data_IF_428314001488
#
_entry.id   IF_428314001488
#
_cell.length_a   1.000
_cell.length_b   1.000
_cell.length_c   1.000
_cell.angle_alpha   90.00
_cell.angle_beta   90.00
_cell.angle_gamma   90.00
#
_symmetry.space_group_name_H-M   'P 1'
#
loop_
_entity.id
_entity.type
_entity.pdbx_description
1 polymer ?
#
# COMPACT_ATOMS: atom_id res chain seq x y z
N UNK A 1 0.36 16.11 -26.98
CA UNK A 1 0.54 14.42 -27.41
C UNK A 1 0.30 13.69 -26.44
N UNK A 2 -0.42 12.31 -26.59
CA UNK A 2 -0.62 11.64 -25.46
C UNK A 2 0.35 10.21 -25.85
N UNK A 3 1.67 10.43 -25.56
CA UNK A 3 2.71 9.48 -26.01
C UNK A 3 2.22 7.80 -26.15
N UNK A 4 2.47 7.18 -27.53
CA UNK A 4 1.65 6.02 -27.34
C UNK A 4 2.60 4.97 -27.09
N UNK A 5 2.96 5.03 -25.82
CA UNK A 5 4.11 4.25 -25.47
C UNK A 5 3.49 2.92 -24.38
N UNK A 6 2.37 2.42 -25.23
CA UNK A 6 1.59 1.65 -24.07
C UNK A 6 2.14 0.46 -23.84
N UNK A 7 3.24 0.42 -23.03
CA UNK A 7 3.19 -0.56 -21.73
C UNK A 7 4.54 -0.74 -20.88
N UNK A 8 5.56 0.49 -21.54
CA UNK A 8 6.95 0.91 -21.58
C UNK A 8 6.71 1.89 -19.97
N UNK A 9 7.18 0.90 -18.91
CA UNK A 9 7.23 1.43 -17.27
C UNK A 9 8.59 2.37 -17.37
N UNK A 10 8.67 3.28 -17.38
CA UNK A 10 10.33 3.94 -17.31
C UNK A 10 10.05 4.48 -15.44
N UNK A 11 10.91 4.46 -14.38
CA UNK A 11 11.20 4.78 -13.04
C UNK A 11 11.50 5.95 -13.25
N UNK A 12 10.85 6.96 -12.75
CA UNK A 12 11.64 8.43 -12.49
C UNK A 12 11.27 9.05 -11.13
N UNK A 13 10.72 8.15 -10.55
CA UNK A 13 11.44 8.15 -8.76
C UNK A 13 11.87 9.78 -8.53
N UNK A 14 12.86 9.24 -9.02
CA UNK A 14 13.83 11.10 -8.27
C UNK A 14 13.42 12.13 -8.94
N UNK A 15 13.04 11.80 -9.91
CA UNK A 15 12.74 13.41 -11.07
C UNK A 15 11.84 13.85 -10.20
N UNK A 16 10.86 12.85 -9.52
CA UNK A 16 9.20 13.69 -8.62
C UNK A 16 9.55 14.53 -8.06
N UNK A 17 8.43 16.30 -8.86
CA UNK A 17 8.38 17.13 -7.94
C UNK A 17 8.35 16.51 -6.41
N UNK A 18 8.69 17.35 -5.34
CA UNK A 18 8.04 17.28 -4.09
C UNK A 18 6.87 17.85 -3.63
N UNK A 19 6.30 18.64 -4.38
CA UNK A 19 4.66 19.12 -4.59
C UNK A 19 3.75 18.37 -5.08
N UNK A 20 4.44 17.01 -5.79
CA UNK A 20 3.25 16.44 -6.24
C UNK A 20 3.84 14.88 -5.97
N UNK A 21 4.63 14.79 -5.42
CA UNK A 21 4.45 13.21 -4.11
C UNK A 21 3.54 13.63 -3.17
N UNK A 22 3.72 15.48 -2.83
CA UNK A 22 2.87 15.63 -1.24
C UNK A 22 1.47 15.68 -1.60
N UNK A 23 0.75 16.05 -2.78
CA UNK A 23 -0.30 16.02 -3.62
C UNK A 23 -1.30 14.20 -4.21
N UNK A 24 -0.16 13.74 -4.10
CA UNK A 24 -0.02 12.35 -4.49
C UNK A 24 -0.60 11.44 -3.07
N UNK A 25 0.15 11.69 -2.31
CA UNK A 25 0.23 11.48 -0.71
C UNK A 25 -1.11 11.53 -0.08
N UNK A 26 -1.69 13.46 0.02
CA UNK A 26 -2.61 13.84 0.43
C UNK A 26 -4.04 13.01 -0.24
N UNK A 27 -3.82 12.75 -1.33
CA UNK A 27 -5.11 12.26 -2.57
C UNK A 27 -5.07 10.98 -1.49
N UNK A 28 -4.30 10.15 -1.36
CA UNK A 28 -4.51 8.75 -0.70
C UNK A 28 -5.01 8.77 0.50
N UNK A 29 -4.46 9.92 1.65
CA UNK A 29 -5.31 10.03 2.91
C UNK A 29 -6.51 10.44 2.99
N UNK A 30 -6.71 11.32 1.40
CA UNK A 30 -8.59 11.82 1.59
C UNK A 30 -9.22 10.99 1.29
N UNK A 31 -8.79 9.55 0.35
CA UNK A 31 -9.53 8.54 0.35
C UNK A 31 -9.23 7.78 1.42
N UNK A 32 -9.15 7.48 2.03
CA UNK A 32 -8.90 6.50 3.53
C UNK A 32 -7.57 6.02 3.34
N UNK A 33 -7.14 5.54 2.17
CA UNK A 33 -6.42 4.50 1.64
C UNK A 33 -4.78 4.34 2.36
N UNK A 34 -4.23 3.84 3.69
CA UNK A 34 -2.88 3.39 3.90
C UNK A 34 -2.20 3.47 2.64
N UNK A 35 -2.09 2.51 1.48
CA UNK A 35 -1.54 2.03 0.38
C UNK A 35 -2.09 2.54 -1.15
N UNK A 36 -1.93 3.22 -1.67
CA UNK A 36 -2.91 3.62 -3.14
C UNK A 36 -1.88 4.00 -4.42
N UNK A 37 -2.07 3.18 -5.53
CA UNK A 37 -1.44 3.55 -6.94
C UNK A 37 -2.06 4.89 -6.84
N UNK A 38 -1.61 6.47 -7.27
CA UNK A 38 -2.02 7.27 -7.65
C UNK A 38 -1.76 7.75 -9.34
N UNK A 39 -2.47 7.89 -10.13
CA UNK A 39 -2.68 8.11 -11.49
C UNK A 39 -3.03 9.09 -12.04
N UNK A 40 -1.44 9.99 -12.54
CA UNK A 40 -1.91 11.29 -12.71
C UNK A 40 -1.43 11.74 -14.19
N UNK A 41 -1.73 13.08 -14.66
CA UNK A 41 -1.46 13.19 -16.09
C UNK A 41 -0.18 14.82 -15.86
N UNK A 42 0.83 15.03 -15.76
CA UNK A 42 1.59 15.80 -16.44
C UNK A 42 2.34 15.88 -17.38
N UNK A 43 2.85 17.63 -17.59
CA UNK A 43 3.63 17.63 -18.77
C UNK A 43 5.06 17.47 -18.67
N UNK A 44 5.56 17.48 -17.27
CA UNK A 44 6.86 17.20 -16.67
C UNK A 44 6.72 17.24 -15.00
N UNK A 45 7.29 15.61 -14.74
CA UNK A 45 6.73 15.66 -13.21
C UNK A 45 7.96 16.18 -12.18
N UNK A 46 8.78 16.73 -12.95
CA UNK A 46 10.09 17.32 -12.46
C UNK A 46 9.39 18.74 -11.97
N UNK A 47 7.91 19.24 -12.23
CA UNK A 47 7.51 20.46 -11.93
C UNK A 47 6.26 20.39 -11.20
N UNK A 48 6.02 22.04 -10.21
CA UNK A 48 4.47 21.42 -9.58
C UNK A 48 3.28 21.23 -10.73
N UNK A 49 2.47 20.43 -10.08
CA UNK A 49 1.20 19.91 -11.45
C UNK A 49 0.29 20.61 -11.77
N UNK A 50 0.17 21.84 -10.49
CA UNK A 50 -0.83 22.95 -10.91
C UNK A 50 -0.48 23.85 -11.87
N UNK A 51 0.98 24.26 -11.61
CA UNK A 51 1.29 25.48 -12.60
C UNK A 51 1.36 24.95 -14.27
N UNK A 52 1.15 23.81 -14.78
CA UNK A 52 1.71 22.97 -15.82
C UNK A 52 -0.34 22.54 -16.74
N UNK A 53 -0.95 22.75 -15.58
CA UNK A 53 -2.40 21.85 -15.69
C UNK A 53 -2.59 20.22 -15.75
N UNK A 54 -1.19 19.93 -14.71
CA UNK A 54 -1.51 18.32 -14.64
C UNK A 54 -3.01 17.83 -13.21
N UNK A 55 -3.35 17.00 -13.18
CA UNK A 55 -4.21 16.32 -12.37
C UNK A 55 -4.03 14.85 -12.49
N UNK A 56 -4.76 15.10 -10.95
CA UNK A 56 -5.02 12.95 -10.55
C UNK A 56 -6.22 12.94 -11.47
N UNK A 57 -6.16 11.71 -12.01
CA UNK A 57 -6.96 10.84 -12.65
C UNK A 57 -7.74 10.05 -11.87
N UNK A 58 -6.83 9.39 -11.27
CA UNK A 58 -7.46 7.74 -10.48
C UNK A 58 -6.69 7.54 -9.31
N UNK A 59 -7.41 7.23 -8.44
CA UNK A 59 -6.86 6.48 -6.95
C UNK A 59 -7.07 5.36 -6.91
N UNK A 60 -6.30 4.36 -6.76
CA UNK A 60 -5.99 2.61 -6.80
C UNK A 60 -5.90 2.39 -5.67
N UNK A 61 -6.98 1.38 -4.97
CA UNK A 61 -6.61 0.69 -3.42
C UNK A 61 -6.11 -0.71 -4.04
N UNK A 62 -5.87 -0.76 -4.85
CA UNK A 62 -5.12 -2.11 -5.35
C UNK A 62 -3.55 -2.10 -6.15
N UNK A 63 -3.06 -1.19 -6.43
CA UNK A 63 -1.91 -0.96 -7.75
C UNK A 63 -0.71 -2.32 -7.72
N UNK A 64 -0.48 -2.16 -9.12
CA UNK A 64 0.23 -3.43 -9.59
C UNK A 64 1.84 -2.63 -9.36
N UNK A 65 2.46 -3.57 -8.24
CA UNK A 65 3.67 -3.42 -8.07
C UNK A 65 4.59 -3.95 -9.09
N UNK A 66 4.65 -4.72 -10.35
CA UNK A 66 5.56 -5.32 -11.05
C UNK A 66 6.10 -4.05 -11.95
N UNK A 67 5.27 -2.90 -12.26
CA UNK A 67 6.25 -1.68 -13.28
C UNK A 67 7.23 -1.49 -12.22
N UNK A 68 7.00 -1.15 -10.81
CA UNK A 68 8.56 -0.63 -9.80
C UNK A 68 9.08 -1.76 -9.64
N UNK A 69 8.99 -2.91 -9.10
CA UNK A 69 10.02 -3.85 -9.26
C UNK A 69 11.20 -4.10 -10.43
N UNK A 70 10.76 -4.04 -11.32
CA UNK A 70 10.76 -4.71 -12.70
C UNK A 70 10.36 -3.18 -13.58
N UNK A 71 10.87 -1.72 -13.79
CA UNK A 71 10.49 -0.98 -14.79
C UNK A 71 11.47 -1.47 -16.35
N UNK A 72 11.08 -1.13 -17.39
CA UNK A 72 11.99 -1.15 -18.43
C UNK A 72 13.19 -0.63 -18.62
N UNK A 73 13.47 0.87 -18.29
CA UNK A 73 14.20 1.85 -18.03
C UNK A 73 14.49 2.66 -16.36
N UNK A 74 15.30 2.52 -15.81
CA UNK A 74 15.65 3.27 -14.68
C UNK A 74 15.75 2.13 -13.83
N UNK A 75 15.33 2.71 -12.69
CA UNK A 75 15.80 1.89 -11.20
C UNK A 75 14.76 0.61 -10.88
N UNK A 76 15.12 -0.04 -10.49
CA UNK A 76 14.09 -1.11 -9.59
C UNK A 76 13.67 -0.47 -8.16
N UNK A 77 12.55 -0.02 -7.78
CA UNK A 77 11.86 0.37 -6.43
C UNK A 77 11.47 -0.88 -6.01
N UNK A 78 11.53 -1.26 -4.68
CA UNK A 78 11.51 -2.40 -3.91
C UNK A 78 10.23 -2.06 -2.75
N UNK A 79 8.72 -1.67 -3.79
CA UNK A 79 7.94 -0.89 -2.89
C UNK A 79 6.61 -2.26 -2.37
N UNK A 80 7.38 -2.78 -2.57
CA UNK A 80 6.58 -4.35 -2.01
C UNK A 80 7.01 -4.91 -0.72
N UNK A 81 8.10 -4.73 -0.60
CA UNK A 81 9.26 -4.36 0.87
C UNK A 81 8.73 -3.26 2.13
N UNK A 82 8.67 -1.94 1.11
CA UNK A 82 8.30 -1.26 1.66
C UNK A 82 6.97 -1.12 2.66
N UNK A 83 6.02 -1.38 1.67
CA UNK A 83 4.73 -1.98 1.98
C UNK A 83 4.56 -2.94 3.39
N UNK A 84 5.26 -4.75 2.96
CA UNK A 84 5.48 -5.58 3.80
C UNK A 84 5.82 -4.67 5.74
N UNK A 85 6.84 -3.74 4.81
CA UNK A 85 7.77 -3.16 6.53
C UNK A 85 6.62 -2.29 6.99
N UNK A 86 5.98 -1.63 6.25
CA UNK A 86 4.54 -0.24 6.69
C UNK A 86 3.64 -1.36 7.51
N UNK A 87 3.02 -2.33 6.54
CA UNK A 87 1.96 -3.39 7.30
C UNK A 87 2.55 -4.19 8.68
N UNK A 88 3.16 -4.99 8.63
CA UNK A 88 3.63 -5.38 9.39
C UNK A 88 5.60 -5.24 10.22
N UNK A 89 5.76 -3.84 10.43
CA UNK A 89 6.74 -3.38 11.77
C UNK A 89 7.56 -4.83 12.08
N UNK A 90 8.46 -4.53 12.38
CA UNK A 90 9.32 -5.70 13.23
C UNK A 90 9.06 -5.34 15.04
N UNK A 91 9.33 -6.56 15.37
CA UNK A 91 9.10 -6.31 16.80
C UNK A 91 9.90 -5.20 17.48
N UNK A 92 10.67 -4.95 17.38
CA UNK A 92 11.58 -3.91 18.41
C UNK A 92 11.41 -2.27 18.07
N UNK A 93 10.63 -2.59 17.08
CA UNK A 93 10.31 -0.86 16.63
C UNK A 93 8.66 -0.44 16.94
N UNK A 94 8.24 -1.16 17.68
CA UNK A 94 6.25 -0.68 18.05
C UNK A 94 6.29 -1.17 19.35
N UNK A 95 5.47 -0.86 20.12
CA UNK A 95 5.12 -1.14 21.80
C UNK A 95 4.72 -2.81 21.88
N UNK A 96 4.72 -3.35 22.41
CA UNK A 96 4.10 -4.79 23.00
C UNK A 96 2.64 -4.99 22.13
N UNK A 97 2.29 -5.24 21.35
CA UNK A 97 0.76 -5.61 20.88
C UNK A 97 0.56 -5.25 19.76
N UNK A 98 1.20 -3.80 18.70
CA UNK A 98 1.18 -3.34 17.80
C UNK A 98 1.27 -4.01 16.74
N UNK A 99 1.92 -5.36 16.28
CA UNK A 99 2.50 -6.46 15.50
C UNK A 99 1.33 -6.72 15.07
N UNK A 100 1.26 -6.89 13.61
CA UNK A 100 0.00 -7.81 13.02
C UNK A 100 0.12 -9.22 13.08
N UNK A 101 -0.07 -9.66 14.20
CA UNK A 101 -0.23 -10.82 14.94
C UNK A 101 -1.69 -11.31 14.39
N UNK A 102 -2.02 -12.35 13.59
CA UNK A 102 -2.98 -13.39 12.97
C UNK A 102 -3.39 -14.15 14.48
N UNK A 103 -4.28 -13.74 15.76
CA UNK A 103 -4.32 -14.61 16.68
C UNK A 103 -4.64 -16.17 16.59
N UNK A 104 -3.56 -17.06 16.85
CA UNK A 104 -3.97 -18.54 16.81
C UNK A 104 -4.04 -18.83 17.83
N UNK A 105 -5.77 -19.99 17.67
CA UNK A 105 -5.65 -20.98 18.70
C UNK A 105 -6.36 -21.95 18.23
N UNK A 106 -5.55 -22.98 18.98
CA UNK A 106 -5.57 -24.70 18.56
C UNK A 106 -6.37 -25.12 19.79
N UNK A 107 -7.40 -25.73 19.27
CA UNK A 107 -8.22 -26.71 20.00
C UNK A 107 -7.98 -28.07 20.00
N UNK A 108 -7.67 -28.81 20.53
CA UNK A 108 -7.33 -30.03 20.53
C UNK A 108 -8.22 -31.30 21.57
N UNK A 109 -8.50 -32.23 21.14
CA UNK A 109 -8.63 -33.16 22.02
C UNK A 109 -10.24 -34.20 21.49
N UNK A 110 -10.98 -34.88 22.24
CA UNK A 110 -11.89 -36.02 21.43
C UNK A 110 -13.05 -35.32 21.87
N UNK A 111 -13.26 -34.58 22.96
CA UNK A 111 -14.92 -34.45 22.95
C UNK A 111 -15.32 -32.82 23.11
N UNK A 112 -15.83 -32.22 22.51
CA UNK A 112 -16.47 -30.97 22.82
C UNK A 112 -15.75 -29.62 22.08
N UNK A 113 -14.76 -30.50 21.19
CA UNK A 113 -13.71 -29.37 20.42
C UNK A 113 -14.41 -28.03 19.66
N UNK A 114 -15.40 -28.46 18.77
CA UNK A 114 -16.55 -27.85 17.67
C UNK A 114 -17.27 -26.91 18.55
N UNK A 115 -17.71 -27.00 20.05
CA UNK A 115 -18.39 -26.41 21.23
C UNK A 115 -17.16 -25.11 21.38
N UNK A 116 -16.07 -25.42 22.02
CA UNK A 116 -15.47 -24.75 22.25
C UNK A 116 -14.22 -23.97 20.65
N UNK A 117 -14.04 -24.47 20.22
CA UNK A 117 -14.02 -23.34 19.07
C UNK A 117 -14.77 -22.43 18.45
N UNK A 118 -15.82 -22.78 18.61
CA UNK A 118 -17.31 -21.31 18.52
C UNK A 118 -17.02 -20.42 19.76
N UNK A 119 -17.19 -21.31 20.93
CA UNK A 119 -16.94 -20.08 21.98
C UNK A 119 -15.78 -19.76 21.59
N UNK A 120 -14.76 -19.59 21.39
CA UNK A 120 -13.30 -19.20 21.23
C UNK A 120 -13.33 -18.00 20.59
N UNK A 121 -13.58 -18.28 19.33
CA UNK A 121 -14.68 -17.23 18.16
C UNK A 121 -15.25 -16.54 18.40
N UNK A 122 -16.14 -16.65 18.99
CA UNK A 122 -17.51 -15.44 19.58
C UNK A 122 -16.69 -14.56 20.68
N UNK A 123 -15.28 -15.32 21.55
CA UNK A 123 -15.08 -14.10 22.45
C UNK A 123 -14.14 -13.47 21.89
N UNK A 124 -13.22 -14.06 20.51
CA UNK A 124 -12.45 -12.89 20.21
C UNK A 124 -13.16 -11.90 19.02
N UNK A 125 -14.29 -12.37 18.56
CA UNK A 125 -14.88 -11.17 17.87
C UNK A 125 -15.49 -10.12 18.50
N UNK A 126 -15.95 -10.37 19.82
CA UNK A 126 -16.36 -9.37 21.02
C UNK A 126 -15.40 -8.60 21.23
N UNK A 127 -14.13 -9.37 21.21
CA UNK A 127 -12.89 -8.48 22.19
C UNK A 127 -12.00 -7.82 20.63
N UNK A 128 -13.24 -7.40 19.54
CA UNK A 128 -12.84 -6.61 18.59
C UNK A 128 -11.18 -6.91 17.81
N UNK A 129 -11.16 -8.18 17.92
CA UNK A 129 -10.01 -9.10 17.22
C UNK A 129 -10.61 -10.22 16.08
#
# INVERSE_FOLDING_TARGET
VVQRNGNVAVDCTDDVHPEVAYIAQLAARVVGLDIAGIDMVAQDISRPLQEQGGAIVEVNAGPGLLMHLKPAVGAPRPVGQAIAEHLFPAADDVPEGTIGRVPIVGVAGTRGTATIARVVAWLMHLGGR
#
